data_IF_000612306588
#
_entry.id   IF_000612306588
#
_cell.length_a   1.000
_cell.length_b   1.000
_cell.length_c   1.000
_cell.angle_alpha   90.00
_cell.angle_beta   90.00
_cell.angle_gamma   90.00
#
_symmetry.space_group_name_H-M   'P 1'
#
loop_
_entity.id
_entity.type
_entity.pdbx_description
1 polymer ?
#
# COMPACT_ATOMS: atom_id res chain seq x y z
N UNK A 1 21.20 5.03 1.19
CA UNK A 1 19.64 3.85 1.16
C UNK A 1 19.94 2.87 2.20
N UNK A 2 18.76 3.00 3.22
CA UNK A 2 18.73 1.75 4.50
C UNK A 2 17.76 0.55 3.87
N UNK A 3 18.23 -0.09 4.03
CA UNK A 3 17.65 -1.51 3.45
C UNK A 3 17.30 -2.13 4.32
N UNK A 4 16.23 -3.12 4.20
CA UNK A 4 15.38 -3.63 5.34
C UNK A 4 14.74 -5.25 4.62
N UNK A 5 14.55 -6.48 5.25
CA UNK A 5 14.78 -7.61 4.87
C UNK A 5 12.98 -8.13 4.69
N UNK A 6 12.12 -7.01 5.58
CA UNK A 6 10.83 -6.97 5.48
C UNK A 6 9.69 -6.04 5.95
N UNK A 7 8.84 -5.79 5.36
CA UNK A 7 8.13 -4.95 5.62
C UNK A 7 8.19 -4.24 7.29
N UNK A 8 7.58 -6.00 8.14
CA UNK A 8 7.44 -5.17 9.41
C UNK A 8 8.92 -4.67 10.25
N UNK A 9 9.66 -4.93 9.47
CA UNK A 9 11.03 -3.99 10.41
C UNK A 9 11.05 -2.73 9.26
N UNK A 10 10.56 -2.16 8.48
CA UNK A 10 10.86 -1.01 7.80
C UNK A 10 9.95 -0.03 8.37
N UNK A 11 8.69 -0.77 8.82
CA UNK A 11 7.92 0.45 9.61
C UNK A 11 8.07 0.68 10.94
N UNK A 12 8.68 0.01 11.35
CA UNK A 12 9.29 -0.08 13.32
C UNK A 12 10.35 0.87 13.09
N UNK A 13 11.44 1.28 12.09
CA UNK A 13 12.64 1.81 12.19
C UNK A 13 12.90 2.93 11.50
N UNK A 14 11.10 3.27 10.59
CA UNK A 14 11.61 4.85 9.66
C UNK A 14 10.41 5.33 9.67
N UNK A 15 9.80 6.55 9.88
CA UNK A 15 9.01 7.43 9.97
C UNK A 15 8.98 8.14 8.83
N UNK A 16 7.81 7.57 7.68
CA UNK A 16 7.80 8.36 6.47
C UNK A 16 6.33 8.57 6.27
N UNK A 17 5.89 9.24 5.31
CA UNK A 17 4.60 9.67 4.43
C UNK A 17 3.38 8.94 3.85
N UNK A 18 4.36 8.14 2.85
CA UNK A 18 4.10 7.17 1.51
C UNK A 18 4.88 6.77 1.53
N UNK A 19 4.28 5.04 0.72
CA UNK A 19 4.48 3.89 0.39
C UNK A 19 4.52 3.71 -0.87
N UNK A 20 5.58 3.09 -1.63
CA UNK A 20 5.53 2.79 -2.96
C UNK A 20 5.34 1.50 -2.73
N UNK A 21 4.17 0.84 -3.68
CA UNK A 21 4.44 -0.34 -3.80
C UNK A 21 4.51 -1.18 -5.30
N UNK A 22 5.74 -1.30 -5.20
CA UNK A 22 6.53 -2.24 -6.62
C UNK A 22 6.24 -3.58 -6.61
N UNK A 23 5.89 -4.52 -5.43
CA UNK A 23 5.35 -5.59 -5.30
C UNK A 23 4.92 -6.26 -6.65
N UNK A 24 4.73 -7.87 -6.72
CA UNK A 24 4.06 -8.56 -8.20
C UNK A 24 2.39 -8.13 -7.41
N UNK A 25 1.82 -8.36 -8.58
CA UNK A 25 0.26 -7.63 -8.87
C UNK A 25 -0.51 -8.29 -7.75
N UNK A 26 -0.51 -9.63 -7.59
CA UNK A 26 -1.38 -10.02 -6.48
C UNK A 26 -1.22 -9.50 -4.81
N UNK A 27 0.00 -9.00 -4.63
CA UNK A 27 0.35 -8.95 -3.42
C UNK A 27 -0.12 -7.31 -3.08
N UNK A 28 -0.44 -6.65 -4.10
CA UNK A 28 -0.86 -5.24 -4.31
C UNK A 28 -1.93 -4.92 -3.50
N UNK A 29 -3.05 -5.76 -3.00
CA UNK A 29 -4.03 -5.51 -2.12
C UNK A 29 -3.65 -5.33 -0.75
N UNK A 30 -3.19 -6.52 -0.58
CA UNK A 30 -2.59 -6.95 1.08
C UNK A 30 -1.72 -5.72 1.60
N UNK A 31 -0.81 -5.86 0.98
CA UNK A 31 0.50 -4.82 1.33
C UNK A 31 -0.28 -3.23 1.34
N UNK A 32 -1.42 -2.67 0.26
CA UNK A 32 -1.91 -1.22 0.03
C UNK A 32 -3.09 -1.18 1.71
N UNK A 33 -3.57 -2.25 1.50
CA UNK A 33 -4.64 -2.46 3.11
C UNK A 33 -3.95 -2.54 3.87
N UNK A 34 -3.01 -2.88 3.79
CA UNK A 34 -1.92 -3.04 5.67
C UNK A 34 -1.96 -1.73 5.44
N UNK A 35 -0.66 -0.94 5.04
CA UNK A 35 0.13 0.37 4.60
C UNK A 35 -1.26 1.70 5.28
N UNK A 36 -1.70 1.50 4.40
CA UNK A 36 -3.18 2.41 4.58
C UNK A 36 -3.88 2.42 6.35
N UNK A 37 -3.49 1.40 6.77
CA UNK A 37 -3.97 0.48 8.17
C UNK A 37 -3.40 1.39 9.41
N UNK A 38 -1.54 1.06 9.00
CA UNK A 38 -0.58 1.48 9.77
C UNK A 38 -0.59 2.56 9.54
N UNK A 39 -1.15 3.69 8.89
CA UNK A 39 -1.16 5.02 8.91
C UNK A 39 -0.81 5.89 7.71
N UNK A 40 -0.30 5.15 6.54
CA UNK A 40 0.76 5.76 5.09
C UNK A 40 -0.18 5.76 4.26
N UNK A 41 -0.09 7.15 3.40
CA UNK A 41 -0.59 6.99 2.44
C UNK A 41 0.28 5.89 1.84
N UNK A 42 -0.36 5.57 0.05
CA UNK A 42 -0.09 4.68 -0.68
C UNK A 42 -0.15 5.11 -2.19
N UNK A 43 1.16 4.77 -3.07
CA UNK A 43 1.10 4.97 -4.60
C UNK A 43 1.21 2.81 -4.55
N UNK A 44 0.60 2.79 -5.85
CA UNK A 44 0.00 1.17 -5.86
C UNK A 44 0.33 1.29 -7.51
N UNK A 45 1.72 0.35 -7.72
CA UNK A 45 1.54 0.28 -9.01
C UNK A 45 1.12 -0.41 -9.85
N UNK A 46 1.06 -0.38 -11.16
CA UNK A 46 0.21 -0.97 -12.21
C UNK A 46 0.46 -2.33 -12.07
N UNK A 47 -0.68 -3.34 -12.44
CA UNK A 47 -1.79 -3.26 -12.35
C UNK A 47 -2.61 -2.98 -10.36
N UNK A 48 -3.63 -2.16 -10.48
CA UNK A 48 -3.85 -1.67 -9.38
C UNK A 48 -4.06 -3.08 -8.00
N UNK A 49 -4.90 -3.70 -9.16
CA UNK A 49 -5.50 -4.83 -8.91
C UNK A 49 -5.77 -5.86 -9.43
N UNK A 50 -6.13 -7.37 -9.21
CA UNK A 50 -6.26 -8.43 -9.81
C UNK A 50 -7.49 -8.51 -10.61
N UNK A 51 -8.47 -8.12 -9.16
CA UNK A 51 -10.03 -8.01 -9.37
C UNK A 51 -10.77 -7.14 -9.30
N UNK A 52 -11.75 -6.45 -9.83
CA UNK A 52 -12.87 -5.64 -9.39
C UNK A 52 -12.98 -5.75 -7.45
N UNK A 53 -13.10 -6.58 -6.83
CA UNK A 53 -13.44 -6.57 -5.82
C UNK A 53 -12.20 -6.32 -5.06
N UNK A 54 -11.07 -6.76 -5.58
CA UNK A 54 -9.59 -6.34 -4.63
C UNK A 54 -9.73 -4.65 -4.22
N UNK A 55 -9.90 -4.39 -5.89
CA UNK A 55 -9.58 -2.54 -6.11
C UNK A 55 -10.80 -1.99 -4.91
N UNK A 56 -12.08 -2.19 -4.89
CA UNK A 56 -13.37 -1.44 -4.59
C UNK A 56 -12.26 -1.85 -3.09
N UNK A 57 -12.11 -2.89 -2.22
CA UNK A 57 -11.62 -3.15 -0.83
C UNK A 57 -10.21 -2.31 -1.16
N UNK A 58 -9.41 -1.39 -1.65
CA UNK A 58 -8.38 -0.97 -1.58
C UNK A 58 -9.03 0.58 -1.71
N UNK A 59 -9.87 1.08 -2.22
CA UNK A 59 -10.43 2.20 -2.74
C UNK A 59 -11.47 2.28 -0.98
N UNK A 60 -11.71 1.33 -0.62
CA UNK A 60 -12.67 1.65 0.85
C UNK A 60 -11.75 1.31 1.99
N UNK A 61 -10.84 0.84 1.86
CA UNK A 61 -9.87 1.24 3.23
C UNK A 61 -9.50 2.27 2.87
N UNK A 62 -8.85 2.88 2.09
CA UNK A 62 -8.66 4.53 2.06
C UNK A 62 -9.18 5.63 2.35
N UNK A 63 -10.42 4.91 2.49
CA UNK A 63 -11.45 6.30 2.80
C UNK A 63 -11.79 6.19 3.95
N UNK A 64 -11.78 4.74 4.66
CA UNK A 64 -11.73 3.91 6.35
C UNK A 64 -10.25 5.10 7.00
N UNK A 65 -9.50 4.89 6.56
CA UNK A 65 -8.19 4.97 7.03
C UNK A 65 -7.61 6.60 7.02
N UNK A 66 -9.00 7.26 6.21
CA UNK A 66 -8.22 9.00 5.55
C UNK A 66 -7.30 8.87 5.00
N UNK A 67 -6.65 8.11 4.33
CA UNK A 67 -5.37 7.87 3.52
C UNK A 67 -5.36 8.02 2.03
N UNK A 68 -4.65 8.26 1.05
CA UNK A 68 -4.11 8.32 0.09
C UNK A 68 -4.22 7.70 -0.46
N UNK A 69 -4.56 7.06 -2.03
CA UNK A 69 -4.29 5.74 -2.79
C UNK A 69 -4.23 6.12 -4.21
N UNK A 70 -3.17 6.15 -4.20
CA UNK A 70 -2.31 6.45 -5.81
C UNK A 70 -2.62 5.56 -6.79
N UNK A 71 -2.22 4.84 -8.12
CA UNK A 71 -2.01 4.51 -9.11
C UNK A 71 -1.38 5.12 -9.94
N UNK A 72 0.34 4.45 -10.07
CA UNK A 72 1.36 5.00 -10.85
C UNK A 72 0.49 4.57 -12.38
N UNK A 73 -0.18 5.40 -13.07
CA UNK A 73 -0.70 4.67 -14.76
C UNK A 73 0.63 5.23 -15.58
#
# INVERSE_FOLDING_TARGET
>A
IAKYTSYKELIRHVQFDMLDICLPGHLHEEYAVRAMRDGYHVLCEKPMARTLAQADRMIRVARETDRKLMVAQ
#
